data_IF_889339978980
#
_entry.id   IF_889339978980
#
_cell.length_a   1.000
_cell.length_b   1.000
_cell.length_c   1.000
_cell.angle_alpha   90.00
_cell.angle_beta   90.00
_cell.angle_gamma   90.00
#
_symmetry.space_group_name_H-M   'P 1'
#
loop_
_entity.id
_entity.type
_entity.pdbx_description
1 polymer ?
#
# COMPACT_ATOMS: atom_id res chain seq x y z
N UNK A 1 -11.95 20.11 3.84
CA UNK A 1 -10.91 20.24 3.02
C UNK A 1 -9.51 20.46 3.03
N UNK A 2 -8.74 20.19 2.54
CA UNK A 2 -7.04 19.78 2.98
C UNK A 2 -6.29 20.29 1.93
N UNK A 3 -5.76 22.04 2.12
CA UNK A 3 -4.62 22.05 1.66
C UNK A 3 -3.43 21.98 1.96
N UNK A 4 -2.79 21.66 0.58
CA UNK A 4 -1.56 20.92 0.58
C UNK A 4 -0.82 22.40 -0.29
N UNK A 5 0.44 22.48 0.44
CA UNK A 5 1.65 23.62 -0.09
C UNK A 5 3.15 23.31 -0.28
N UNK A 6 2.65 23.16 -2.03
CA UNK A 6 4.24 22.93 -2.01
C UNK A 6 5.02 23.77 -2.73
N UNK A 7 6.41 23.50 -2.88
CA UNK A 7 6.94 24.01 -3.39
C UNK A 7 7.29 24.10 -4.75
N UNK A 8 8.08 25.20 -5.84
CA UNK A 8 7.93 25.61 -6.94
C UNK A 8 8.24 24.13 -7.88
N UNK A 9 9.39 22.93 -7.74
CA UNK A 9 9.50 22.13 -8.17
C UNK A 9 8.94 20.98 -8.09
N UNK A 10 8.32 21.09 -6.76
CA UNK A 10 7.07 19.68 -6.13
C UNK A 10 5.77 19.97 -7.24
N UNK A 11 5.58 21.50 -7.31
CA UNK A 11 4.21 21.77 -7.86
C UNK A 11 4.88 21.06 -9.67
N UNK A 12 5.39 21.44 -9.78
CA UNK A 12 5.94 21.13 -11.61
C UNK A 12 6.59 20.05 -11.86
N UNK A 13 7.00 19.21 -11.29
CA UNK A 13 7.25 17.46 -10.86
C UNK A 13 5.65 17.28 -10.77
N UNK A 14 4.44 17.46 -10.24
CA UNK A 14 3.37 16.99 -9.67
C UNK A 14 2.70 16.64 -11.23
N UNK A 15 2.66 18.18 -11.62
CA UNK A 15 1.71 18.77 -13.26
C UNK A 15 2.03 17.60 -14.00
N UNK A 16 3.83 17.59 -14.10
CA UNK A 16 4.17 16.83 -15.19
C UNK A 16 3.88 15.15 -15.16
N UNK A 17 4.01 14.73 -14.05
CA UNK A 17 3.28 13.33 -13.95
C UNK A 17 1.82 13.34 -14.21
N UNK A 18 1.14 14.25 -13.84
CA UNK A 18 -0.40 14.06 -13.93
C UNK A 18 -0.91 14.33 -15.36
N UNK A 19 0.13 15.09 -16.11
CA UNK A 19 0.18 15.17 -17.33
C UNK A 19 0.58 13.91 -18.37
N UNK A 20 1.17 12.99 -17.97
CA UNK A 20 1.76 11.94 -18.42
C UNK A 20 0.65 10.72 -18.54
N UNK A 21 -0.09 10.90 -17.47
CA UNK A 21 -0.71 9.57 -17.25
C UNK A 21 -1.88 10.00 -17.65
N UNK A 22 -2.26 11.23 -17.75
CA UNK A 22 -3.51 11.76 -18.06
C UNK A 22 -4.57 11.61 -17.38
N UNK A 23 -4.47 12.63 -15.77
CA UNK A 23 -5.02 12.36 -14.64
C UNK A 23 -5.45 13.51 -14.12
N UNK A 24 -5.88 13.85 -13.28
CA UNK A 24 -6.53 15.17 -12.57
C UNK A 24 -5.53 15.38 -11.19
N UNK A 25 -5.26 16.43 -11.01
CA UNK A 25 -4.32 16.38 -9.49
C UNK A 25 -4.59 16.03 -8.56
N UNK A 26 -5.90 16.45 -8.33
CA UNK A 26 -6.97 16.32 -6.91
C UNK A 26 -6.80 14.85 -7.13
N UNK A 27 -7.29 14.35 -8.13
CA UNK A 27 -7.69 12.53 -8.29
C UNK A 27 -6.64 11.78 -7.85
N UNK A 28 -5.31 12.63 -8.08
CA UNK A 28 -3.90 11.84 -8.30
C UNK A 28 -3.55 11.82 -6.52
N UNK A 29 -3.53 13.12 -6.34
CA UNK A 29 -3.46 13.19 -5.04
C UNK A 29 -4.51 12.42 -3.73
N UNK A 30 -5.65 12.41 -4.01
CA UNK A 30 -6.25 11.25 -3.39
C UNK A 30 -5.90 10.17 -3.28
N UNK A 31 -5.81 9.75 -4.58
CA UNK A 31 -5.02 8.08 -4.82
C UNK A 31 -3.67 8.05 -3.82
N UNK A 32 -2.99 8.57 -4.14
CA UNK A 32 -1.41 8.14 -3.29
C UNK A 32 -2.22 8.13 -1.73
N UNK A 33 -2.90 9.20 -1.31
CA UNK A 33 -3.40 9.03 0.62
C UNK A 33 -3.93 8.09 0.40
N UNK A 34 -4.84 7.26 -0.36
CA UNK A 34 -5.56 6.03 -0.05
C UNK A 34 -4.54 5.25 -0.11
N UNK A 35 -3.54 4.81 -1.07
CA UNK A 35 -2.71 4.18 -1.09
C UNK A 35 -1.27 4.35 -0.03
N UNK A 36 -0.71 5.10 0.74
CA UNK A 36 -0.16 5.60 1.77
C UNK A 36 -1.09 5.00 3.23
N UNK A 37 -2.42 4.76 3.06
CA UNK A 37 -3.26 4.93 4.37
C UNK A 37 -3.07 3.12 4.47
N UNK A 38 -3.50 2.87 3.03
CA UNK A 38 -3.66 1.31 2.94
C UNK A 38 -2.70 0.61 3.45
N UNK A 39 -1.51 1.08 2.72
CA UNK A 39 -0.03 0.41 2.85
C UNK A 39 0.59 0.32 4.28
N UNK A 40 0.14 1.17 5.29
CA UNK A 40 0.02 1.51 6.83
C UNK A 40 -0.89 0.22 7.46
N UNK A 41 -1.92 -0.02 6.73
CA UNK A 41 -2.83 -0.67 7.15
C UNK A 41 -2.69 -2.16 7.50
N UNK A 42 -1.70 -2.78 6.59
CA UNK A 42 -1.65 -3.95 5.87
C UNK A 42 -0.28 -4.14 6.48
N UNK A 43 0.40 -3.05 6.83
CA UNK A 43 1.78 -3.49 7.57
C UNK A 43 1.43 -3.53 8.70
N UNK A 44 0.52 -3.12 9.61
CA UNK A 44 0.21 -3.40 10.42
C UNK A 44 -0.56 -4.67 11.36
N UNK A 45 -1.47 -5.24 9.81
CA UNK A 45 -2.02 -6.25 9.63
C UNK A 45 -1.09 -7.63 9.83
N UNK A 46 -0.23 -7.49 9.07
CA UNK A 46 0.88 -8.02 8.54
C UNK A 46 1.88 -8.70 10.40
N UNK A 47 1.75 -7.38 10.97
CA UNK A 47 2.98 -7.36 12.09
C UNK A 47 2.34 -7.84 13.15
N UNK A 48 0.71 -8.10 13.37
CA UNK A 48 -0.40 -8.34 14.14
C UNK A 48 0.17 -10.05 13.47
N UNK A 49 -0.69 -10.87 12.83
CA UNK A 49 -0.39 -11.68 12.22
C UNK A 49 1.27 -12.81 12.42
N UNK A 50 2.11 -11.82 12.25
CA UNK A 50 3.18 -12.36 12.29
C UNK A 50 3.46 -12.28 14.23
N UNK A 51 2.99 -11.27 14.90
CA UNK A 51 3.16 -11.77 16.64
C UNK A 51 1.94 -12.65 16.92
N UNK A 52 0.90 -12.92 16.10
CA UNK A 52 -0.14 -14.20 16.54
C UNK A 52 0.74 -15.30 16.19
N UNK A 53 1.35 -15.64 14.95
CA UNK A 53 2.49 -16.76 14.72
C UNK A 53 3.52 -17.01 15.32
N UNK A 54 3.78 -15.66 15.89
CA UNK A 54 5.36 -16.57 16.59
C UNK A 54 4.53 -16.91 18.27
N UNK A 55 3.11 -16.52 18.30
CA UNK A 55 2.12 -17.28 20.08
C UNK A 55 2.90 -18.60 19.74
N UNK A 56 2.40 -19.44 18.54
CA UNK A 56 2.39 -21.15 18.70
C UNK A 56 2.41 -20.94 16.72
N UNK A 57 3.95 -21.40 16.93
CA UNK A 57 4.72 -21.14 15.01
C UNK A 57 4.25 -22.57 14.33
N UNK A 58 3.23 -22.85 13.49
CA UNK A 58 3.00 -23.81 12.43
C UNK A 58 3.51 -24.17 11.49
N UNK A 59 4.26 -24.41 11.17
CA UNK A 59 5.03 -24.89 9.66
C UNK A 59 4.54 -26.08 9.48
N UNK A 60 4.06 -25.97 7.68
CA UNK A 60 3.56 -26.66 6.95
C UNK A 60 4.41 -26.60 5.84
N UNK A 61 5.05 -28.12 5.65
CA UNK A 61 5.84 -28.75 4.65
C UNK A 61 5.21 -27.58 2.95
N UNK A 62 5.49 -27.95 1.83
CA UNK A 62 5.21 -27.62 0.69
C UNK A 62 4.24 -28.91 0.31
N UNK A 63 4.14 -29.83 0.73
CA UNK A 63 3.51 -31.04 -0.10
C UNK A 63 2.28 -30.87 1.00
N UNK A 64 2.20 -30.24 1.70
CA UNK A 64 1.05 -30.09 2.83
C UNK A 64 0.18 -28.68 2.67
N UNK A 65 0.89 -27.68 1.73
CA UNK A 65 0.30 -26.34 1.36
C UNK A 65 -0.19 -26.80 -0.09
N UNK A 66 0.02 -27.49 -0.68
CA UNK A 66 -0.79 -28.19 -2.03
C UNK A 66 -1.66 -28.79 -1.82
N UNK A 67 -1.97 -30.11 -0.71
CA UNK A 67 -3.43 -30.58 -0.23
C UNK A 67 -4.25 -29.67 0.17
N UNK A 68 -3.57 -29.01 0.99
CA UNK A 68 -4.76 -28.01 1.80
C UNK A 68 -5.31 -26.44 0.52
N UNK A 69 -4.74 -26.08 0.22
CA UNK A 69 -5.09 -25.41 -0.95
C UNK A 69 -5.53 -25.98 -2.75
N UNK A 70 -5.45 -27.35 -2.92
CA UNK A 70 -5.53 -27.32 -3.82
C UNK A 70 -4.89 -27.03 -5.04
N UNK A 71 -3.82 -26.45 -4.79
CA UNK A 71 -2.75 -26.03 -6.04
C UNK A 71 -1.65 -26.81 -6.68
#
# INVERSE_FOLDING_TARGET
MTTIILDTIQEEKLKLICKEKKQDITRFIHHLIWEAIEDEEMTKLADKAYAEFLKDPVTYSLEEIQEMYHL
#
